data_IF_864874906507
#
_entry.id   IF_864874906507
#
_cell.length_a   1.000
_cell.length_b   1.000
_cell.length_c   1.000
_cell.angle_alpha   90.00
_cell.angle_beta   90.00
_cell.angle_gamma   90.00
#
_symmetry.space_group_name_H-M   'P 1'
#
loop_
_entity.id
_entity.type
_entity.pdbx_description
1 polymer ?
#
# COMPACT_ATOMS: atom_id res chain seq x y z
N UNK A 1 11.55 22.57 -12.93
CA UNK A 1 12.11 21.19 -13.31
C UNK A 1 11.55 20.02 -12.23
N UNK A 2 11.23 18.92 -13.30
CA UNK A 2 9.92 17.78 -12.35
C UNK A 2 11.21 17.19 -11.77
N UNK A 3 11.13 17.17 -10.16
CA UNK A 3 11.71 16.30 -9.36
C UNK A 3 12.15 15.09 -10.09
N UNK A 4 13.36 14.05 -10.71
CA UNK A 4 13.29 12.71 -10.87
C UNK A 4 13.07 11.78 -9.88
N UNK A 5 11.81 11.40 -9.86
CA UNK A 5 11.77 10.41 -8.76
C UNK A 5 12.34 9.37 -9.01
N UNK A 6 12.75 9.50 -7.65
CA UNK A 6 13.67 8.15 -6.85
C UNK A 6 13.16 6.86 -6.52
N UNK A 7 13.46 5.86 -7.51
CA UNK A 7 12.93 4.65 -7.35
C UNK A 7 14.13 3.41 -6.77
N UNK A 8 13.84 2.40 -5.95
CA UNK A 8 14.61 1.68 -5.39
C UNK A 8 13.57 0.66 -6.11
N UNK A 9 14.83 -0.59 -6.42
CA UNK A 9 14.15 -1.66 -6.60
C UNK A 9 15.04 -2.79 -6.33
N UNK A 10 14.24 -3.78 -5.54
CA UNK A 10 14.70 -5.06 -4.71
C UNK A 10 13.80 -6.31 -4.57
N UNK A 11 13.88 -7.39 -4.25
CA UNK A 11 13.27 -8.57 -3.84
C UNK A 11 13.23 -8.32 -2.72
N UNK A 12 11.67 -8.71 -2.48
CA UNK A 12 11.27 -9.21 -1.02
C UNK A 12 12.15 -9.89 -0.31
N UNK A 13 12.84 -9.85 0.62
CA UNK A 13 13.89 -10.72 1.46
C UNK A 13 12.79 -11.54 2.52
N UNK A 14 11.74 -11.46 2.85
CA UNK A 14 10.13 -11.90 2.94
C UNK A 14 9.02 -12.00 2.79
N UNK A 15 8.08 -12.38 3.48
CA UNK A 15 6.61 -11.92 2.72
C UNK A 15 6.30 -10.93 4.08
N UNK A 16 5.70 -10.30 2.65
CA UNK A 16 5.03 -9.36 4.17
C UNK A 16 3.13 -9.70 3.90
N UNK A 17 2.54 -9.53 4.99
CA UNK A 17 1.37 -10.03 5.35
C UNK A 17 0.57 -8.70 5.82
N UNK A 18 -0.42 -8.42 5.16
CA UNK A 18 -1.28 -7.28 5.70
C UNK A 18 -2.70 -7.58 6.23
N UNK A 19 -2.92 -7.61 7.44
CA UNK A 19 -4.74 -7.93 7.99
C UNK A 19 -5.80 -6.86 8.19
N UNK A 20 -6.81 -6.86 7.37
CA UNK A 20 -7.42 -5.88 7.41
C UNK A 20 -9.17 -6.28 6.98
N UNK A 21 -9.33 -5.49 6.25
CA UNK A 21 -10.86 -5.19 5.51
C UNK A 21 -11.06 -4.60 4.01
N UNK A 22 -11.88 -5.02 3.78
CA UNK A 22 -11.57 -4.51 2.30
C UNK A 22 -13.44 -3.88 2.20
N UNK A 23 -13.74 -3.13 1.52
CA UNK A 23 -15.22 -3.11 0.50
C UNK A 23 -14.67 -3.11 -1.07
N UNK A 24 -15.81 -3.46 -2.03
CA UNK A 24 -15.79 -2.98 -3.82
C UNK A 24 -16.39 -1.67 -3.42
N UNK A 25 -15.83 -0.60 -4.17
CA UNK A 25 -15.57 0.71 -4.97
C UNK A 25 -15.32 0.75 -6.12
N UNK A 26 -15.32 2.31 -6.93
CA UNK A 26 -14.93 2.26 -7.69
C UNK A 26 -14.82 3.81 -7.75
N UNK A 27 -13.74 4.31 -8.99
CA UNK A 27 -12.62 5.56 -9.13
C UNK A 27 -13.91 7.02 -8.91
N UNK A 28 -14.80 7.00 -8.89
CA UNK A 28 -15.75 7.99 -8.77
C UNK A 28 -16.27 7.82 -7.25
N UNK A 29 -16.26 6.73 -6.40
CA UNK A 29 -16.77 6.84 -5.35
C UNK A 29 -15.65 6.61 -3.85
N UNK A 30 -14.29 6.32 -4.47
CA UNK A 30 -12.92 5.90 -3.34
C UNK A 30 -13.16 7.41 -2.21
N UNK A 31 -13.59 8.32 -2.98
CA UNK A 31 -12.49 9.32 -2.10
C UNK A 31 -13.92 9.90 -1.16
N UNK A 32 -15.15 9.38 -0.97
CA UNK A 32 -16.55 9.05 0.29
C UNK A 32 -15.79 7.85 0.78
N UNK A 33 -15.67 6.94 -0.29
CA UNK A 33 -15.57 5.07 0.89
C UNK A 33 -14.17 5.05 1.53
N UNK A 34 -13.51 5.33 0.71
CA UNK A 34 -11.54 5.47 1.14
C UNK A 34 -12.05 6.03 3.05
N UNK A 35 -12.08 7.23 3.26
CA UNK A 35 -12.41 7.69 4.46
C UNK A 35 -13.48 6.91 5.29
N UNK A 36 -14.63 6.30 4.69
CA UNK A 36 -15.49 5.43 5.42
C UNK A 36 -14.78 4.66 6.01
N UNK A 37 -13.99 3.57 5.18
CA UNK A 37 -13.13 2.44 5.63
C UNK A 37 -12.17 2.19 6.42
N UNK A 38 -11.64 3.56 6.40
CA UNK A 38 -10.88 4.35 7.10
C UNK A 38 -11.22 4.15 8.74
N UNK A 39 -12.53 4.95 9.04
CA UNK A 39 -13.18 5.04 10.34
C UNK A 39 -13.74 3.61 11.07
N UNK A 40 -14.32 2.56 9.96
CA UNK A 40 -14.53 1.38 10.42
C UNK A 40 -13.43 0.57 10.88
N UNK A 41 -12.24 0.42 9.84
CA UNK A 41 -11.47 -0.54 10.10
C UNK A 41 -10.71 0.50 11.58
N UNK A 42 -9.86 1.41 11.70
CA UNK A 42 -9.96 2.31 12.80
C UNK A 42 -10.93 2.08 14.07
N UNK A 43 -11.91 1.09 14.15
CA UNK A 43 -12.57 0.94 15.42
C UNK A 43 -12.27 -0.12 15.27
N UNK A 44 -11.89 -1.78 14.55
CA UNK A 44 -11.81 -2.82 15.02
C UNK A 44 -10.49 -2.90 14.56
N UNK A 45 -9.44 -1.80 14.51
CA UNK A 45 -8.07 -1.81 14.29
C UNK A 45 -7.45 -2.98 15.47
N UNK A 46 -7.52 -2.61 16.78
CA UNK A 46 -6.93 -3.39 17.76
C UNK A 46 -7.25 -4.48 18.03
N UNK A 47 -8.22 -5.27 17.47
CA UNK A 47 -8.45 -6.69 17.15
C UNK A 47 -7.85 -7.52 16.33
N UNK A 48 -6.92 -6.60 15.08
CA UNK A 48 -6.19 -7.34 14.77
C UNK A 48 -5.20 -8.06 15.10
N UNK A 49 -4.79 -9.30 15.34
CA UNK A 49 -3.96 -9.93 16.17
C UNK A 49 -2.46 -10.35 15.01
N UNK A 50 -1.50 -10.28 16.15
CA UNK A 50 -0.04 -10.43 15.51
C UNK A 50 0.54 -9.60 15.32
N UNK A 51 -0.04 -7.69 15.18
CA UNK A 51 0.47 -6.51 14.72
C UNK A 51 1.70 -6.74 14.94
N UNK A 52 2.66 -6.12 13.16
CA UNK A 52 4.09 -5.95 13.88
C UNK A 52 4.32 -4.55 13.82
N UNK A 53 5.81 -4.62 14.66
CA UNK A 53 5.79 -2.91 14.91
C UNK A 53 7.43 -2.75 14.78
N UNK A 54 7.67 -1.40 14.41
CA UNK A 54 6.62 -0.39 14.46
C UNK A 54 5.75 -0.66 13.18
N UNK A 55 4.22 -0.17 13.59
CA UNK A 55 3.20 0.27 12.92
C UNK A 55 2.89 0.43 11.91
N UNK A 56 2.50 -0.66 10.57
CA UNK A 56 2.65 0.00 9.37
C UNK A 56 1.35 -0.61 8.78
N UNK A 57 0.17 0.20 8.07
CA UNK A 57 -0.43 -0.02 7.33
C UNK A 57 0.05 0.48 5.87
N UNK A 58 -1.39 -0.83 5.53
CA UNK A 58 -1.06 -1.24 4.04
C UNK A 58 -2.91 -0.26 3.40
N UNK A 59 -2.26 0.42 2.31
CA UNK A 59 -4.18 0.47 1.33
C UNK A 59 -3.42 0.00 0.14
N UNK A 60 -4.75 -0.80 -0.48
CA UNK A 60 -4.72 -1.15 -1.63
C UNK A 60 -5.93 -1.40 -2.83
N UNK A 61 -5.97 -1.03 -4.05
CA UNK A 61 -6.32 -0.90 -4.71
C UNK A 61 -6.54 -2.96 -5.97
N UNK A 62 -7.23 -3.45 -5.04
CA UNK A 62 -6.94 -5.40 -5.76
C UNK A 62 -8.16 -5.32 -6.33
N UNK A 63 -7.65 -6.19 -7.16
CA UNK A 63 -8.24 -7.43 -8.50
C UNK A 63 -9.67 -6.18 -9.43
N UNK A 64 -8.84 -5.25 -10.05
CA UNK A 64 -10.25 -4.57 -10.80
C UNK A 64 -10.79 -5.60 -11.99
N UNK A 65 -12.14 -5.45 -11.93
CA UNK A 65 -13.01 -5.71 -12.77
C UNK A 65 -13.50 -5.25 -13.95
N UNK A 66 -13.92 -5.64 -15.05
CA UNK A 66 -14.00 -5.03 -16.34
C UNK A 66 -15.31 -4.03 -16.42
N UNK A 67 -15.77 -3.94 -14.90
CA UNK A 67 -16.87 -2.93 -14.79
C UNK A 67 -16.01 -1.51 -14.15
N UNK A 68 -15.12 -1.61 -14.10
CA UNK A 68 -14.48 -0.70 -13.03
C UNK A 68 -14.35 -0.75 -11.83
N UNK A 69 -15.24 -1.68 -11.16
CA UNK A 69 -15.04 -1.92 -9.32
C UNK A 69 -13.53 -2.21 -9.28
N UNK A 70 -13.32 -2.06 -7.71
CA UNK A 70 -11.89 -3.43 -7.68
C UNK A 70 -12.69 -3.08 -5.61
N UNK A 71 -11.67 -3.79 -5.43
CA UNK A 71 -11.95 -4.32 -4.10
C UNK A 71 -10.93 -3.44 -3.33
N UNK A 72 -11.13 -2.45 -2.37
CA UNK A 72 -10.37 -1.59 -1.79
C UNK A 72 -9.98 -1.58 -0.66
N UNK A 73 -8.98 -2.46 0.05
CA UNK A 73 -8.51 -3.17 1.36
C UNK A 73 -7.51 -1.97 2.37
N UNK A 74 -7.84 -1.86 3.46
CA UNK A 74 -6.94 -1.47 4.20
C UNK A 74 -6.69 -2.35 5.48
N UNK A 75 -6.06 -2.29 5.77
CA UNK A 75 -5.20 -3.22 6.98
C UNK A 75 -3.70 -2.87 7.54
N UNK A 76 -3.32 -3.71 8.20
CA UNK A 76 -2.01 -3.50 9.57
C UNK A 76 -0.69 -4.33 9.23
N UNK A 77 0.39 -4.47 9.25
CA UNK A 77 1.15 -4.93 8.91
C UNK A 77 1.18 -6.53 9.70
N UNK A 78 0.98 -7.43 9.42
CA UNK A 78 1.10 -8.20 10.48
C UNK A 78 2.44 -9.42 10.70
N UNK A 79 2.67 -9.97 11.45
CA UNK A 79 3.99 -10.81 11.67
C UNK A 79 3.84 -12.00 10.44
N UNK A 80 5.07 -12.06 9.74
CA UNK A 80 5.30 -13.48 8.52
C UNK A 80 4.22 -14.80 9.36
N UNK A 81 4.44 -14.96 10.26
CA UNK A 81 3.81 -16.49 10.94
C UNK A 81 2.64 -16.59 11.16
N UNK A 82 2.13 -14.96 10.84
CA UNK A 82 0.08 -14.99 11.21
C UNK A 82 0.06 -15.62 9.55
N UNK A 83 0.69 -15.17 8.35
CA UNK A 83 0.32 -16.02 7.25
C UNK A 83 -0.50 -17.32 6.91
N UNK A 84 -1.81 -17.05 6.41
CA UNK A 84 -2.37 -18.27 6.23
C UNK A 84 -2.85 -19.07 7.89
N UNK A 85 -2.97 -18.45 8.52
CA UNK A 85 -3.74 -18.55 9.73
C UNK A 85 -5.08 -17.48 10.03
N UNK A 86 -6.37 -17.45 9.52
CA UNK A 86 -7.21 -16.81 8.70
C UNK A 86 -7.66 -16.38 10.50
N UNK A 87 -8.29 -15.05 10.37
CA UNK A 87 -8.63 -14.10 11.49
C UNK A 87 -10.07 -13.81 11.58
N UNK A 88 -11.29 -14.72 12.36
CA UNK A 88 -12.78 -14.27 11.81
C UNK A 88 -13.32 -12.72 11.90
N UNK A 89 -13.41 -11.84 10.36
CA UNK A 89 -13.80 -10.68 10.14
C UNK A 89 -12.81 -9.93 9.67
N UNK A 90 -11.39 -10.56 9.53
CA UNK A 90 -10.49 -10.14 8.29
C UNK A 90 -10.17 -10.65 7.16
N UNK A 91 -9.51 -10.31 6.83
CA UNK A 91 -9.35 -10.98 5.58
C UNK A 91 -6.84 -10.47 5.43
N UNK A 92 -6.54 -11.39 4.64
CA UNK A 92 -4.87 -10.78 4.59
C UNK A 92 -4.94 -10.38 3.09
N UNK A 93 -3.59 -9.13 2.30
CA UNK A 93 -3.14 -9.01 1.48
C UNK A 93 -1.47 -9.55 1.61
N UNK A 94 -1.21 -10.53 1.02
CA UNK A 94 -0.04 -10.70 1.05
C UNK A 94 0.44 -10.24 -0.39
N UNK A 95 2.33 -9.89 -0.42
CA UNK A 95 3.03 -10.15 -1.13
C UNK A 95 3.87 -10.89 -0.65
N UNK A 96 4.30 -12.00 -1.27
CA UNK A 96 5.35 -13.24 -1.17
C UNK A 96 6.76 -13.05 -0.75
N UNK A 97 7.47 -13.55 -0.51
CA UNK A 97 8.50 -13.47 -0.22
C UNK A 97 9.38 -13.35 -1.57
N UNK A 98 9.93 -13.09 -2.32
CA UNK A 98 10.74 -13.05 -3.72
C UNK A 98 10.31 -12.31 -4.70
N UNK A 99 9.14 -11.91 -4.36
CA UNK A 99 8.96 -10.43 -5.23
C UNK A 99 9.57 -9.38 -5.45
N UNK A 100 9.43 -9.08 -6.68
CA UNK A 100 10.42 -7.71 -6.39
C UNK A 100 9.68 -6.44 -6.78
N UNK A 101 9.73 -5.47 -6.10
CA UNK A 101 9.23 -4.70 -5.84
C UNK A 101 9.97 -3.22 -6.31
N UNK A 102 9.46 -2.12 -6.78
CA UNK A 102 9.94 -0.64 -6.93
C UNK A 102 9.74 -0.23 -5.99
N UNK A 103 10.44 0.60 -5.29
CA UNK A 103 9.76 1.24 -3.72
C UNK A 103 9.84 2.92 -4.22
N UNK A 104 8.97 3.51 -3.95
CA UNK A 104 8.61 4.91 -4.26
C UNK A 104 8.58 5.62 -2.57
N UNK A 105 9.94 6.42 -2.45
CA UNK A 105 9.62 7.60 -1.03
C UNK A 105 8.81 8.58 -1.15
N UNK A 106 7.52 9.13 -1.20
CA UNK A 106 7.18 10.01 -1.19
C UNK A 106 6.59 10.78 -0.04
N UNK A 107 7.59 11.89 0.24
CA UNK A 107 7.33 12.50 1.51
C UNK A 107 6.21 13.72 1.78
N UNK A 108 5.31 13.74 2.83
CA UNK A 108 4.10 14.83 2.64
C UNK A 108 3.94 14.90 4.50
N UNK A 109 4.02 16.29 4.51
CA UNK A 109 3.48 17.24 5.66
C UNK A 109 2.12 17.12 6.16
N UNK A 110 1.62 17.14 5.62
CA UNK A 110 -0.29 17.26 5.73
C UNK A 110 -0.69 15.58 5.49
N UNK A 111 -1.60 15.07 6.04
CA UNK A 111 -2.61 14.26 5.45
C UNK A 111 -3.41 13.92 4.91
N UNK A 112 -3.58 15.92 4.19
CA UNK A 112 -4.79 15.85 3.38
C UNK A 112 -4.06 15.81 2.11
N UNK A 113 -2.53 15.72 2.04
CA UNK A 113 -1.75 16.17 0.55
C UNK A 113 -1.16 14.99 0.09
N UNK A 114 -0.99 13.78 1.36
CA UNK A 114 -1.15 12.42 0.92
C UNK A 114 -1.30 11.40 -0.19
N UNK A 115 -2.67 11.99 -0.49
CA UNK A 115 -3.13 11.15 -1.51
C UNK A 115 -2.90 12.41 -3.16
N UNK A 116 -2.68 13.38 -2.99
CA UNK A 116 -2.24 14.21 -4.23
C UNK A 116 -0.83 13.71 -4.42
N UNK A 117 0.06 13.73 -3.69
CA UNK A 117 1.60 13.16 -3.61
C UNK A 117 1.55 11.76 -4.07
N UNK A 118 1.23 11.00 -3.72
CA UNK A 118 0.65 9.67 -4.09
C UNK A 118 0.47 9.36 -5.20
N UNK A 119 -0.87 10.48 -6.04
CA UNK A 119 -1.07 9.87 -7.36
C UNK A 119 -0.68 10.49 -8.11
N UNK A 120 0.53 12.12 -8.30
CA UNK A 120 1.65 12.49 -8.79
C UNK A 120 2.84 11.45 -9.04
N UNK A 121 3.43 10.68 -7.80
CA UNK A 121 4.20 9.43 -8.10
C UNK A 121 3.66 8.22 -8.64
N UNK A 122 2.73 7.83 -8.49
CA UNK A 122 1.93 6.65 -9.26
C UNK A 122 2.12 7.06 -11.01
N UNK A 123 1.73 8.39 -10.99
CA UNK A 123 1.58 9.06 -12.61
C UNK A 123 3.42 9.02 -13.47
N UNK A 124 3.56 9.79 -12.31
CA UNK A 124 5.18 9.52 -12.73
C UNK A 124 6.04 8.17 -13.13
N UNK A 125 5.82 7.36 -12.31
CA UNK A 125 6.32 6.01 -12.05
C UNK A 125 6.04 5.18 -12.93
N UNK A 126 4.29 5.54 -13.94
CA UNK A 126 4.15 4.57 -14.69
C UNK A 126 4.44 5.15 -16.21
N UNK A 127 3.98 6.52 -16.48
CA UNK A 127 4.37 7.21 -17.38
C UNK A 127 6.19 7.48 -17.90
N UNK A 128 6.64 7.75 -17.12
CA UNK A 128 7.75 8.09 -17.43
C UNK A 128 9.02 6.74 -16.65
N UNK A 129 8.95 6.59 -15.41
CA UNK A 129 9.73 5.33 -15.06
C UNK A 129 9.79 3.93 -15.79
N UNK A 130 8.40 3.39 -15.62
CA UNK A 130 7.94 2.11 -15.76
C UNK A 130 8.45 1.56 -17.23
N UNK A 131 8.14 2.36 -18.23
CA UNK A 131 8.50 2.37 -19.41
C UNK A 131 9.96 1.77 -20.14
N UNK A 132 10.76 3.46 -19.37
CA UNK A 132 12.15 2.97 -19.20
C UNK A 132 13.19 2.46 -18.53
N UNK A 133 12.42 1.30 -17.87
CA UNK A 133 13.30 0.66 -16.64
C UNK A 133 13.60 -0.81 -16.92
N UNK A 134 13.27 -1.24 -18.11
CA UNK A 134 13.17 -2.57 -18.83
C UNK A 134 12.49 -3.56 -17.85
N UNK A 135 11.44 -3.48 -16.91
CA UNK A 135 10.79 -4.06 -16.11
C UNK A 135 8.98 -4.09 -16.41
N UNK A 136 8.35 -4.40 -16.08
CA UNK A 136 6.95 -4.29 -16.37
C UNK A 136 5.89 -4.78 -14.92
N UNK A 137 4.86 -4.35 -15.27
CA UNK A 137 4.41 -4.36 -13.79
C UNK A 137 3.52 -6.44 -13.61
N UNK A 138 3.73 -6.64 -12.45
CA UNK A 138 3.37 -8.28 -12.39
C UNK A 138 2.15 -7.65 -11.60
N UNK A 139 1.03 -7.07 -11.41
CA UNK A 139 -0.34 -7.45 -11.11
C UNK A 139 -0.84 -8.20 -11.15
N UNK A 140 -0.91 -9.09 -12.35
CA UNK A 140 -1.19 -10.47 -12.47
C UNK A 140 -0.75 -11.31 -11.53
N UNK A 141 0.09 -11.37 -10.92
CA UNK A 141 0.60 -12.42 -10.13
C UNK A 141 0.34 -12.12 -8.53
N UNK A 142 -0.27 -11.01 -8.06
CA UNK A 142 -0.92 -10.52 -6.68
C UNK A 142 -1.53 -10.35 -6.49
N UNK A 143 -2.66 -9.79 -7.43
CA UNK A 143 -3.92 -9.26 -7.90
C UNK A 143 -3.97 -8.27 -7.23
N UNK A 144 -2.94 -6.63 -7.25
CA UNK A 144 -2.68 -5.63 -7.24
C UNK A 144 -1.96 -5.00 -8.00
N UNK A 145 -1.29 -4.21 -8.32
CA UNK A 145 -0.52 -3.32 -9.27
C UNK A 145 0.66 -2.41 -7.95
N UNK A 146 0.22 -1.76 -6.89
CA UNK A 146 0.64 -1.18 -6.04
C UNK A 146 -0.20 -1.09 -4.92
N UNK A 147 0.83 -0.99 -3.66
CA UNK A 147 0.39 -0.73 -2.13
C UNK A 147 1.20 0.40 -1.69
N UNK A 148 0.22 1.39 -0.77
CA UNK A 148 0.56 2.50 -0.26
C UNK A 148 0.40 1.86 1.48
N UNK A 149 2.44 2.27 1.64
CA UNK A 149 2.29 2.07 3.19
C UNK A 149 2.76 3.12 4.19
N UNK A 150 1.88 3.21 5.30
CA UNK A 150 1.91 4.56 5.83
C UNK A 150 2.37 3.71 7.27
N UNK A 151 3.83 4.30 7.45
CA UNK A 151 5.05 4.68 8.55
C UNK A 151 4.42 5.33 9.74
N UNK A 152 3.94 4.23 10.96
CA UNK A 152 3.35 5.40 12.04
C UNK A 152 4.52 4.99 13.47
N UNK A 153 5.52 6.28 13.00
CA UNK A 153 7.46 5.68 13.98
C UNK A 153 5.90 6.43 15.47
N UNK A 154 6.42 6.05 16.40
CA UNK A 154 5.98 6.20 17.66
C UNK A 154 6.99 7.62 17.94
N UNK A 155 5.78 8.66 18.12
CA UNK A 155 6.32 10.55 18.76
C UNK A 155 7.27 9.88 20.03
N UNK A 156 8.33 10.11 20.02
CA UNK A 156 9.46 10.39 21.34
C UNK A 156 9.84 11.69 21.30
N UNK A 157 9.76 13.02 20.47
CA UNK A 157 9.65 14.26 20.69
C UNK A 157 8.87 15.21 19.85
N UNK A 158 8.40 16.02 20.28
CA UNK A 158 7.11 17.52 19.61
C UNK A 158 8.09 18.03 18.76
N UNK A 159 8.59 17.52 17.73
CA UNK A 159 8.94 18.42 16.38
C UNK A 159 7.84 18.43 15.49
N UNK A 160 7.14 18.54 14.54
CA UNK A 160 6.43 18.07 13.36
C UNK A 160 7.33 17.09 12.49
N UNK A 161 7.20 15.64 12.46
CA UNK A 161 8.11 14.74 11.41
C UNK A 161 7.03 14.45 10.18
N UNK A 162 8.06 14.72 9.34
CA UNK A 162 7.37 14.74 8.00
C UNK A 162 7.10 12.78 8.24
N UNK A 163 5.64 12.90 7.55
CA UNK A 163 5.19 11.49 7.38
C UNK A 163 6.07 10.93 6.29
N UNK A 164 6.51 9.97 6.36
CA UNK A 164 6.86 9.03 4.64
C UNK A 164 5.49 8.10 4.60
N UNK A 165 5.00 8.30 3.44
CA UNK A 165 4.44 7.21 2.33
C UNK A 165 5.40 6.49 1.82
N UNK A 166 5.80 5.17 1.48
CA UNK A 166 5.81 4.31 0.82
C UNK A 166 5.12 3.96 -0.15
N UNK A 167 5.03 4.23 -1.55
CA UNK A 167 4.83 3.00 -3.06
C UNK A 167 5.36 1.87 -3.06
N UNK A 168 4.84 1.23 -3.04
CA UNK A 168 5.30 -0.64 -3.47
C UNK A 168 4.91 -0.76 -5.18
N UNK A 169 5.19 -0.48 -6.21
CA UNK A 169 4.92 -1.21 -7.42
C UNK A 169 5.52 -2.43 -7.45
N UNK A 170 4.50 -3.71 -7.96
CA UNK A 170 4.61 -4.82 -8.37
C UNK A 170 5.34 -5.26 -9.46
N UNK A 171 6.47 -5.47 -10.04
CA UNK A 171 7.42 -5.68 -11.03
C UNK A 171 8.02 -6.50 -11.50
N UNK A 172 8.18 -7.03 -12.42
CA UNK A 172 8.94 -7.99 -13.19
C UNK A 172 9.75 -7.88 -14.34
N UNK A 173 10.77 -8.60 -14.50
CA UNK A 173 11.80 -8.29 -15.59
C UNK A 173 10.87 -8.22 -17.04
N UNK A 174 11.15 -7.16 -17.43
CA UNK A 174 10.79 -7.39 -18.80
C UNK A 174 11.09 -8.71 -20.31
#
# INVERSE_FOLDING_TARGET
MASKLSVEVAPLGHARVFRGRSLITDDARVFEDGPRRAREFGGVRNDVAEREMPLVSAVAACEPSEDGRYRYFMGDEVRESAAGKPQEGFEDLVLPAGTIVAVVHVPFRLQASAALHAAQARRSFYEDWLPASGYESAADEVGFSDVELYHYRRRRFRRARKMVLDLLFVIRRA
#
